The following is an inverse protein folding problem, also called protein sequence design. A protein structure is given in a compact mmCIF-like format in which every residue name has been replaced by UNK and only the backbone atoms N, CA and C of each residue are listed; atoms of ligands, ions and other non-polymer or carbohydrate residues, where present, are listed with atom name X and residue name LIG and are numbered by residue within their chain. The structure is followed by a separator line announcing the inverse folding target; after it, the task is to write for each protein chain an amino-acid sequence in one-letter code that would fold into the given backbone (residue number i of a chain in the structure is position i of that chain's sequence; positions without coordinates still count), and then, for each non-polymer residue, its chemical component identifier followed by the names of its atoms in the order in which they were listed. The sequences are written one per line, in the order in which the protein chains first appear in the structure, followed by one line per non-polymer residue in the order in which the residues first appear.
data_IF_798239216718
#
_entry.id   IF_798239216718
#
_cell.length_a   1.000
_cell.length_b   1.000
_cell.length_c   1.000
_cell.angle_alpha   90.00
_cell.angle_beta   90.00
_cell.angle_gamma   90.00
#
_symmetry.space_group_name_H-M   'P 1'
#
loop_
_entity.id
_entity.type
_entity.pdbx_description
1 polymer ?
#
# COMPACT_ATOMS: atom_id res chain seq x y z
N UNK A 1 -29.43 -20.64 10.83
CA UNK A 1 -28.66 -19.83 9.82
C UNK A 1 -27.67 -18.89 10.23
N UNK A 2 -26.97 -18.88 10.05
CA UNK A 2 -25.72 -17.73 10.38
C UNK A 2 -25.86 -16.93 9.41
N UNK A 3 -25.91 -15.47 9.97
CA UNK A 3 -26.27 -14.17 8.58
C UNK A 3 -25.03 -14.22 8.14
N UNK A 4 -25.18 -13.50 6.55
CA UNK A 4 -23.85 -13.16 5.35
C UNK A 4 -22.94 -12.28 6.25
N UNK A 5 -22.15 -13.12 6.63
CA UNK A 5 -20.82 -12.41 6.95
C UNK A 5 -19.92 -11.83 5.54
N UNK A 6 -19.69 -10.52 5.61
CA UNK A 6 -18.97 -10.02 4.71
C UNK A 6 -17.28 -10.37 4.74
N UNK A 7 -16.37 -11.07 3.89
CA UNK A 7 -15.02 -11.12 4.72
C UNK A 7 -14.36 -9.74 4.15
N UNK A 8 -13.56 -9.34 4.48
CA UNK A 8 -12.79 -7.96 4.13
C UNK A 8 -11.49 -7.99 4.68
N UNK A 9 -10.28 -8.00 3.22
CA UNK A 9 -8.71 -7.72 3.94
C UNK A 9 -8.76 -6.70 3.58
N UNK A 10 -7.71 -6.28 4.63
CA UNK A 10 -7.21 -4.72 5.04
C UNK A 10 -6.00 -4.42 4.48
N UNK A 11 -5.22 -3.98 3.77
CA UNK A 11 -3.80 -4.06 3.91
C UNK A 11 -3.15 -2.02 4.39
N UNK A 12 -2.05 -1.85 4.76
CA UNK A 12 -1.58 -0.93 4.90
C UNK A 12 -0.34 -0.58 6.10
N UNK A 13 -0.27 0.44 6.75
CA UNK A 13 0.96 0.44 7.68
C UNK A 13 0.80 1.98 8.10
N UNK A 14 1.22 1.74 9.93
CA UNK A 14 1.24 2.41 10.67
C UNK A 14 1.74 4.35 10.03
N UNK A 15 3.01 3.88 9.13
CA UNK A 15 2.83 5.60 8.74
C UNK A 15 1.82 5.97 7.82
N UNK A 16 0.88 5.34 7.48
CA UNK A 16 -0.56 5.41 5.92
C UNK A 16 -1.83 5.80 6.67
N UNK A 17 -1.68 6.08 7.94
CA UNK A 17 -3.28 5.62 8.44
C UNK A 17 -3.56 4.48 8.73
N UNK A 18 -3.28 3.56 9.06
CA UNK A 18 -3.24 1.97 9.69
C UNK A 18 -3.75 0.98 8.19
N UNK A 19 -4.83 1.39 7.69
CA UNK A 19 -5.74 0.79 6.25
C UNK A 19 -5.11 1.72 5.28
N UNK A 20 -4.50 1.14 3.80
CA UNK A 20 -4.75 1.89 2.89
C UNK A 20 -5.47 1.14 1.49
N UNK A 21 -5.26 -0.65 1.49
CA UNK A 21 -6.41 -0.72 0.62
C UNK A 21 -7.26 -1.70 1.08
N UNK A 22 -8.05 -2.46 0.48
CA UNK A 22 -9.47 -3.13 0.91
C UNK A 22 -9.29 -4.09 -0.25
N UNK A 23 -9.73 -5.20 -0.01
CA UNK A 23 -10.15 -6.60 -0.99
C UNK A 23 -11.46 -7.22 -0.38
N UNK A 24 -12.62 -7.05 -0.74
CA UNK A 24 -13.52 -7.71 -0.28
C UNK A 24 -13.52 -9.17 -0.81
N UNK A 25 -13.55 -10.42 -0.42
CA UNK A 25 -13.29 -11.43 -0.30
C UNK A 25 -15.01 -12.32 -0.44
N UNK A 26 -15.17 -12.37 -1.70
CA UNK A 26 -16.46 -13.32 -2.19
C UNK A 26 -16.18 -14.87 -2.35
N UNK A 27 -15.21 -14.88 -3.02
CA UNK A 27 -14.76 -16.18 -3.33
C UNK A 27 -13.26 -16.50 -2.89
N UNK A 28 -12.62 -17.78 -2.35
CA UNK A 28 -11.23 -18.35 -2.40
C UNK A 28 -10.96 -18.98 -3.07
N UNK A 29 -10.43 -19.04 -4.63
CA UNK A 29 -10.11 -20.27 -5.67
C UNK A 29 -8.93 -20.78 -5.26
N UNK A 30 -9.00 -22.13 -4.87
CA UNK A 30 -8.01 -23.18 -4.72
C UNK A 30 -6.84 -22.86 -5.20
N UNK A 31 -6.51 -21.92 -5.96
CA UNK A 31 -5.10 -22.07 -6.38
C UNK A 31 -4.02 -20.31 -6.07
N UNK A 32 -4.97 -19.79 -5.21
CA UNK A 32 -4.68 -18.70 -4.10
C UNK A 32 -3.59 -19.43 -3.56
N UNK A 33 -2.45 -18.66 -3.03
CA UNK A 33 -1.47 -19.10 -2.15
C UNK A 33 -2.13 -17.60 -0.87
N UNK A 34 -2.22 -16.71 -1.27
CA UNK A 34 -2.82 -15.56 -0.31
C UNK A 34 -3.78 -14.95 -1.27
N UNK A 35 -4.84 -13.96 -0.28
CA UNK A 35 -5.33 -12.85 -0.36
C UNK A 35 -4.84 -11.69 -0.96
N UNK A 36 -4.89 -11.29 -2.35
CA UNK A 36 -4.60 -10.29 -3.11
C UNK A 36 -4.59 -8.74 -2.16
N UNK A 37 -3.63 -7.93 -1.94
CA UNK A 37 -3.43 -6.63 -1.26
C UNK A 37 -4.54 -5.79 -1.14
N UNK A 38 -5.30 -5.86 -2.64
CA UNK A 38 -6.60 -5.11 -3.05
C UNK A 38 -6.59 -3.41 -3.57
N UNK A 39 -7.36 -3.03 -3.35
CA UNK A 39 -7.44 -1.71 -4.36
C UNK A 39 -6.70 -0.75 -3.27
N UNK A 40 -6.62 0.58 -3.63
CA UNK A 40 -6.75 1.94 -2.94
C UNK A 40 -7.84 1.72 -2.09
N UNK A 41 -7.78 2.50 -0.65
CA UNK A 41 -9.32 3.21 -0.26
C UNK A 41 -9.37 4.57 -0.71
N UNK A 42 -10.15 5.57 -0.24
CA UNK A 42 -10.51 6.16 -1.22
C UNK A 42 -9.38 7.84 -0.28
N UNK A 43 -8.42 8.16 -1.16
CA UNK A 43 -7.89 9.20 -1.31
C UNK A 43 -7.17 8.82 -0.90
N UNK A 44 -6.21 6.97 -0.99
CA UNK A 44 -5.51 6.63 -0.85
C UNK A 44 -4.59 6.44 -2.06
N UNK A 45 -3.27 6.26 -2.60
CA UNK A 45 -2.63 5.96 -3.90
C UNK A 45 -1.89 5.04 -3.62
N UNK A 46 -1.70 4.12 -4.64
CA UNK A 46 -0.83 2.95 -4.69
C UNK A 46 0.13 2.89 -5.33
N UNK A 47 1.19 2.65 -6.00
CA UNK A 47 2.45 2.56 -6.88
C UNK A 47 3.39 1.23 -6.43
N UNK A 48 3.24 0.46 -7.53
CA UNK A 48 4.54 0.01 -7.69
C UNK A 48 5.54 0.34 -8.24
N UNK A 49 7.19 0.69 -7.68
CA UNK A 49 7.96 1.55 -8.18
C UNK A 49 9.21 0.41 -8.31
N UNK A 50 10.33 1.12 -9.46
CA UNK A 50 11.42 0.51 -8.63
C UNK A 50 12.45 1.63 -8.08
N UNK A 51 13.88 1.51 -7.99
CA UNK A 51 14.87 1.87 -6.88
C UNK A 51 15.24 3.52 -7.81
N UNK A 52 14.24 3.72 -8.94
CA UNK A 52 15.09 5.46 -9.04
C UNK A 52 13.20 6.03 -8.78
N UNK A 53 12.50 4.91 -8.12
CA UNK A 53 10.81 5.69 -8.31
C UNK A 53 9.88 5.78 -9.26
N UNK A 54 10.25 4.96 -10.21
CA UNK A 54 9.83 4.60 -11.61
C UNK A 54 8.15 3.23 -11.69
N UNK A 55 7.60 3.76 -12.08
CA UNK A 55 6.57 2.79 -12.22
C UNK A 55 7.30 1.55 -12.89
N UNK A 56 6.86 0.10 -12.35
CA UNK A 56 7.17 -0.86 -12.93
C UNK A 56 5.57 -1.59 -13.93
N UNK A 57 6.02 -2.01 -14.86
CA UNK A 57 4.81 -2.42 -15.61
C UNK A 57 4.38 -3.55 -14.83
N UNK A 58 2.87 -4.15 -14.87
CA UNK A 58 1.89 -5.01 -14.68
C UNK A 58 2.93 -6.45 -14.31
N UNK A 59 2.50 -7.23 -13.40
CA UNK A 59 3.29 -8.01 -13.28
C UNK A 59 4.52 -8.37 -12.39
N UNK A 60 4.97 -7.36 -12.93
CA UNK A 60 6.93 -7.15 -12.56
C UNK A 60 7.16 -6.82 -11.09
N UNK A 61 7.91 -7.16 -10.05
CA UNK A 61 8.02 -6.90 -8.98
C UNK A 61 8.80 -5.68 -8.86
N UNK A 62 8.18 -4.59 -7.90
CA UNK A 62 8.72 -3.36 -7.38
C UNK A 62 8.52 -2.96 -5.87
N UNK A 63 8.75 -1.80 -5.36
CA UNK A 63 8.60 -1.36 -4.20
C UNK A 63 7.63 -0.99 -4.05
N UNK A 64 6.61 -1.13 -2.98
CA UNK A 64 5.03 -0.20 -2.72
C UNK A 64 5.25 0.85 -2.41
N UNK A 65 4.91 1.98 -3.06
CA UNK A 65 4.60 3.28 -2.36
C UNK A 65 3.37 3.53 -2.17
N UNK A 66 2.65 4.25 -1.22
CA UNK A 66 1.59 4.82 -0.66
C UNK A 66 1.59 6.28 -0.53
N UNK A 67 0.85 6.67 -1.25
CA UNK A 67 0.57 8.54 -1.02
C UNK A 67 -0.74 8.57 -1.14
N UNK A 68 -0.82 10.48 -0.62
CA UNK A 68 -2.56 10.50 -0.16
C UNK A 68 -2.76 10.92 0.81
N UNK A 69 -3.92 11.28 1.57
CA UNK A 69 -4.19 11.74 2.70
C UNK A 69 -3.85 11.69 4.33
N UNK A 70 -3.59 9.64 3.84
CA UNK A 70 -3.03 9.67 5.30
C UNK A 70 -1.87 9.01 5.45
N UNK A 71 -0.53 10.11 4.80
CA UNK A 71 0.49 9.69 4.90
C UNK A 71 0.92 10.60 6.10
N UNK A 72 1.62 9.88 7.00
CA UNK A 72 1.90 10.54 7.79
C UNK A 72 3.13 11.79 7.67
N UNK A 73 3.47 12.51 9.12
CA UNK A 73 4.26 13.43 8.65
C UNK A 73 6.13 13.42 9.29
N UNK A 74 5.87 12.14 9.41
CA UNK A 74 7.23 11.47 9.62
C UNK A 74 7.65 10.94 10.68
N UNK A 75 8.99 10.71 11.03
CA UNK A 75 9.34 9.58 12.45
C UNK A 75 9.67 11.20 13.46
N UNK A 76 9.05 11.00 14.91
CA UNK A 76 9.29 11.69 15.92
C UNK A 76 10.39 12.09 15.97
N UNK A 77 11.36 13.08 16.04
CA UNK A 77 12.64 12.91 16.79
C UNK A 77 13.84 11.98 15.68
N UNK A 78 13.24 11.86 14.15
CA UNK A 78 14.70 10.97 13.14
C UNK A 78 14.00 11.47 12.21
N UNK A 79 14.59 12.75 11.67
CA UNK A 79 14.74 13.38 10.75
C UNK A 79 15.42 12.29 8.83
N UNK A 80 16.27 11.76 9.55
CA UNK A 80 17.64 11.09 8.77
C UNK A 80 16.35 9.88 8.27
N UNK A 81 15.65 9.39 8.74
CA UNK A 81 14.98 7.74 8.60
C UNK A 81 13.15 8.59 8.10
N UNK A 82 12.81 9.91 8.37
CA UNK A 82 11.86 10.43 7.69
C UNK A 82 12.53 10.92 6.34
N UNK A 83 13.34 11.96 6.18
CA UNK A 83 13.54 11.28 4.61
C UNK A 83 13.83 10.69 3.66
N UNK A 84 14.35 9.80 4.55
CA UNK A 84 14.77 8.41 3.30
C UNK A 84 13.15 7.75 3.39
N UNK A 85 11.72 7.44 4.29
CA UNK A 85 11.12 6.50 4.00
C UNK A 85 9.93 8.00 3.46
N UNK A 86 9.43 8.88 3.58
CA UNK A 86 8.53 9.67 2.98
C UNK A 86 9.36 10.63 1.92
N UNK A 87 8.76 10.39 0.96
CA UNK A 87 9.43 11.07 0.11
C UNK A 87 8.72 11.86 -0.76
N UNK A 88 9.14 13.15 -2.02
CA UNK A 88 8.33 14.20 -2.46
C UNK A 88 8.53 13.58 -4.13
N UNK A 89 7.27 13.25 -4.14
CA UNK A 89 8.06 13.32 -6.27
C UNK A 89 6.45 13.85 -6.76
N UNK A 90 7.08 14.61 -8.03
CA UNK A 90 5.68 15.02 -8.80
C UNK A 90 4.53 15.79 -8.23
N UNK A 91 5.20 16.50 -7.15
CA UNK A 91 4.35 17.71 -5.88
C UNK A 91 3.79 16.63 -4.60
N UNK A 92 3.69 15.08 -4.97
CA UNK A 92 2.84 14.35 -4.06
C UNK A 92 3.92 13.89 -3.09
N UNK A 93 3.51 13.64 -1.84
CA UNK A 93 4.47 13.42 -0.89
C UNK A 93 3.79 11.05 -0.76
N UNK A 94 4.93 9.97 -0.38
CA UNK A 94 4.50 8.95 -1.11
C UNK A 94 5.53 8.73 0.01
N UNK A 95 5.32 7.02 1.13
CA UNK A 95 5.61 6.29 1.79
C UNK A 95 6.15 4.93 1.69
N UNK A 96 7.63 4.82 1.70
CA UNK A 96 7.88 3.83 0.86
C UNK A 96 8.23 2.59 1.88
N UNK A 97 7.34 1.47 1.33
CA UNK A 97 7.04 0.64 2.67
C UNK A 97 8.00 0.02 2.71
N UNK A 98 8.82 -0.99 1.90
CA UNK A 98 9.95 -1.83 1.83
C UNK A 98 9.49 -3.13 1.43
N UNK A 99 7.58 -2.91 1.07
CA UNK A 99 6.96 -4.53 0.64
C UNK A 99 7.35 -4.25 -0.84
N UNK A 100 7.64 -5.93 -1.51
CA UNK A 100 7.57 -6.12 -2.57
C UNK A 100 6.30 -6.10 -3.21
N UNK A 101 5.82 -5.69 -4.63
CA UNK A 101 4.63 -5.98 -4.56
C UNK A 101 4.43 -5.87 -6.19
N UNK A 102 3.54 -6.59 -6.99
CA UNK A 102 3.00 -6.47 -8.41
C UNK A 102 1.79 -6.18 -8.82
N UNK A 103 1.51 -5.18 -9.59
CA UNK A 103 0.00 -5.03 -10.31
C UNK A 103 -0.54 -6.11 -10.90
#
# INVERSE_FOLDING_TARGET
MAAQCRCIALGGTTETAIHSTVQEITTVPYNWRSVPYGYPLDNVRCRVVDSLGRDRFDWVSGELWIGGAGVALGYRHDAERTADRFVMQDGERWYRTGDLARL
#
